data_IF_786642600510
#
_entry.id   IF_786642600510
#
_cell.length_a   1.000
_cell.length_b   1.000
_cell.length_c   1.000
_cell.angle_alpha   90.00
_cell.angle_beta   90.00
_cell.angle_gamma   90.00
#
_symmetry.space_group_name_H-M   'P 1'
#
loop_
_entity.id
_entity.type
_entity.pdbx_description
1 polymer ?
#
# COMPACT_ATOMS: atom_id res chain seq x y z
N UNK A 1 -5.22 -3.36 17.41
CA UNK A 1 -6.44 -3.35 17.15
C UNK A 1 -6.67 -4.36 16.16
N UNK A 2 -7.98 -4.91 15.85
CA UNK A 2 -8.09 -6.28 15.26
C UNK A 2 -7.84 -7.09 15.59
N UNK A 3 -6.60 -7.56 15.58
CA UNK A 3 -5.78 -8.57 16.83
C UNK A 3 -5.74 -8.82 18.61
N UNK A 4 -6.69 -7.13 18.64
CA UNK A 4 -6.74 -7.17 19.93
C UNK A 4 -7.74 -7.78 20.88
N UNK A 5 -7.60 -7.92 22.22
CA UNK A 5 -8.25 -8.39 22.99
C UNK A 5 -10.21 -8.19 23.04
N UNK A 6 -10.32 -7.18 22.31
CA UNK A 6 -11.59 -6.33 22.10
C UNK A 6 -12.19 -6.81 20.55
N UNK A 7 -11.44 -7.29 20.03
CA UNK A 7 -12.59 -7.80 18.83
C UNK A 7 -12.47 -9.66 18.43
N UNK A 8 -13.54 -9.84 17.25
CA UNK A 8 -13.82 -11.25 17.60
C UNK A 8 -12.82 -11.66 16.55
N UNK A 9 -12.09 -10.95 15.78
CA UNK A 9 -11.11 -11.21 14.80
C UNK A 9 -9.61 -11.55 15.46
N UNK A 10 -9.84 -11.23 16.63
CA UNK A 10 -8.68 -11.72 17.51
C UNK A 10 -8.43 -13.42 17.87
N UNK A 11 -9.37 -14.01 17.69
CA UNK A 11 -9.69 -15.77 18.09
C UNK A 11 -9.50 -15.80 16.67
N UNK A 12 -10.08 -15.59 15.85
CA UNK A 12 -10.13 -15.93 14.48
C UNK A 12 -8.97 -16.42 13.70
N UNK A 13 -9.14 -17.73 13.16
CA UNK A 13 -8.19 -18.11 12.11
C UNK A 13 -8.02 -18.01 10.64
N UNK A 14 -8.78 -16.81 10.56
CA UNK A 14 -8.69 -16.48 8.93
C UNK A 14 -9.74 -14.59 9.54
N UNK A 15 -9.51 -13.60 8.35
CA UNK A 15 -10.00 -12.44 8.72
C UNK A 15 -10.17 -11.82 7.04
N UNK A 16 -11.37 -12.05 6.69
CA UNK A 16 -11.64 -11.53 5.06
C UNK A 16 -11.54 -9.86 5.34
N UNK A 17 -10.67 -9.41 4.07
CA UNK A 17 -10.87 -8.05 4.14
C UNK A 17 -11.18 -7.62 2.79
N UNK A 18 -11.94 -6.63 3.19
CA UNK A 18 -12.36 -5.73 2.17
C UNK A 18 -12.18 -4.40 1.52
N UNK A 19 -12.38 -4.00 0.41
CA UNK A 19 -11.81 -2.77 -0.26
C UNK A 19 -10.38 -2.61 -0.26
N UNK A 20 -9.57 -3.74 -0.67
CA UNK A 20 -7.97 -3.91 -1.04
C UNK A 20 -7.75 -4.80 -2.18
N UNK A 21 -7.33 -4.74 -3.08
CA UNK A 21 -7.17 -5.91 -3.86
C UNK A 21 -6.27 -6.58 -3.53
N UNK A 22 -5.75 -8.07 -4.40
CA UNK A 22 -5.31 -8.80 -3.68
C UNK A 22 -3.28 -9.08 -3.86
N UNK A 23 -3.86 -7.75 -5.04
CA UNK A 23 -2.30 -7.31 -5.69
C UNK A 23 -1.26 -6.22 -4.62
N UNK A 24 -2.72 -5.74 -4.26
CA UNK A 24 -2.31 -4.19 -3.02
C UNK A 24 -1.93 -4.77 -2.05
N UNK A 25 -2.38 -5.50 -1.17
CA UNK A 25 -2.44 -6.40 -0.13
C UNK A 25 -0.92 -7.05 -0.26
N UNK A 26 -0.74 -8.09 -0.97
CA UNK A 26 0.06 -8.22 -1.08
C UNK A 26 1.89 -7.69 -0.82
N UNK A 27 2.00 -6.77 -1.90
CA UNK A 27 2.84 -6.23 -1.88
C UNK A 27 3.02 -5.13 -0.23
N UNK A 28 2.00 -5.06 -0.08
CA UNK A 28 1.94 -4.50 1.45
C UNK A 28 2.00 -4.79 1.97
N UNK A 29 2.16 -6.52 2.15
CA UNK A 29 2.59 -7.53 3.25
C UNK A 29 3.87 -7.67 3.05
N UNK A 30 4.37 -7.63 1.36
CA UNK A 30 5.89 -8.12 1.33
C UNK A 30 6.70 -7.00 1.97
N UNK A 31 6.43 -5.65 2.06
CA UNK A 31 6.68 -4.40 2.79
C UNK A 31 6.97 -4.63 4.32
N UNK A 32 5.95 -4.96 4.92
CA UNK A 32 5.50 -4.89 6.05
C UNK A 32 6.59 -5.98 6.20
N UNK A 33 6.55 -7.09 5.99
CA UNK A 33 7.71 -7.76 6.41
C UNK A 33 9.44 -7.78 5.96
N UNK A 34 9.66 -7.14 4.94
CA UNK A 34 11.05 -7.13 3.94
C UNK A 34 11.56 -5.68 4.50
N UNK A 35 10.75 -5.20 4.70
CA UNK A 35 11.16 -3.31 4.27
C UNK A 35 11.48 -3.13 3.59
N UNK A 36 11.09 -3.91 2.06
CA UNK A 36 11.23 -3.54 0.86
C UNK A 36 10.18 -3.48 -0.27
N UNK A 37 10.00 -2.68 -0.76
CA UNK A 37 8.96 -2.95 -2.28
C UNK A 37 9.64 -2.04 -3.48
N UNK A 38 9.00 -2.63 -4.20
CA UNK A 38 9.46 -1.99 -5.76
C UNK A 38 8.17 -1.59 -6.42
N UNK A 39 8.18 -0.08 -6.87
CA UNK A 39 7.05 0.28 -7.21
C UNK A 39 6.81 1.07 -8.80
N UNK A 40 5.60 -0.01 -9.56
CA UNK A 40 5.62 0.83 -11.03
C UNK A 40 3.93 1.07 -10.89
N UNK A 41 4.03 1.84 -12.27
CA UNK A 41 3.19 2.74 -12.48
C UNK A 41 1.72 2.34 -12.58
N UNK A 42 2.02 1.06 -12.91
CA UNK A 42 0.18 -0.08 -13.09
C UNK A 42 0.36 -0.60 -11.88
N UNK A 43 0.75 -0.51 -10.53
CA UNK A 43 0.28 -0.84 -9.30
C UNK A 43 0.81 -0.23 -8.41
N UNK A 44 1.55 0.65 -8.60
CA UNK A 44 1.26 2.10 -7.08
C UNK A 44 -0.14 2.56 -6.97
N UNK A 45 -1.32 2.82 -7.51
CA UNK A 45 -2.33 2.63 -6.94
C UNK A 45 -2.93 1.71 -6.12
N UNK A 46 -2.72 0.42 -6.00
CA UNK A 46 -3.33 -0.70 -5.91
C UNK A 46 -2.55 -0.71 -4.05
N UNK A 47 -1.55 -0.39 -4.59
CA UNK A 47 -0.22 -0.15 -3.46
C UNK A 47 -0.52 0.91 -1.95
N UNK A 48 -1.11 2.06 -2.31
CA UNK A 48 -1.30 3.34 -2.24
C UNK A 48 -3.00 3.01 -1.07
N UNK A 49 -3.65 2.17 -2.30
CA UNK A 49 -4.95 2.06 -1.31
C UNK A 49 -4.74 0.84 -0.62
N UNK A 50 -4.27 -0.31 -0.32
CA UNK A 50 -3.77 -1.06 0.26
C UNK A 50 -3.07 -0.35 1.85
N UNK A 51 -2.27 0.34 1.74
CA UNK A 51 -1.46 0.78 2.18
C UNK A 51 -2.25 2.04 3.46
N UNK A 52 -3.03 2.08 2.47
CA UNK A 52 -4.15 3.33 3.09
C UNK A 52 -5.37 2.94 4.22
N UNK A 53 -5.73 1.70 3.81
CA UNK A 53 -6.64 0.42 4.36
C UNK A 53 -5.64 -0.10 5.34
N UNK A 54 -4.28 -0.28 5.26
CA UNK A 54 -4.00 -0.81 6.63
C UNK A 54 -3.12 0.13 7.55
N UNK A 55 -3.39 1.74 7.46
CA UNK A 55 -2.42 2.47 8.17
C UNK A 55 -0.96 2.44 8.36
N UNK A 56 -0.27 1.88 6.96
CA UNK A 56 1.21 1.87 6.91
C UNK A 56 1.44 2.80 6.28
N UNK A 57 1.81 3.56 7.14
CA UNK A 57 2.20 5.16 7.31
C UNK A 57 4.02 5.13 5.87
N UNK A 58 4.73 4.33 6.53
CA UNK A 58 5.88 4.67 5.84
C UNK A 58 5.81 3.65 4.27
N UNK A 59 5.04 2.83 3.99
CA UNK A 59 4.24 2.78 2.74
C UNK A 59 3.71 3.22 2.16
N UNK A 60 2.87 4.16 3.10
CA UNK A 60 2.30 5.88 2.20
C UNK A 60 2.94 6.69 1.57
N UNK A 61 3.93 7.05 2.48
CA UNK A 61 5.23 8.04 2.26
C UNK A 61 6.21 7.63 1.19
N UNK A 62 6.56 6.28 0.84
CA UNK A 62 7.00 6.30 -0.39
C UNK A 62 6.30 6.05 -1.76
N UNK A 63 4.75 5.52 -1.77
CA UNK A 63 3.85 5.46 -2.45
C UNK A 63 4.13 6.98 -3.45
N UNK A 64 3.67 7.86 -2.06
CA UNK A 64 3.38 9.50 -2.66
C UNK A 64 4.59 10.05 -3.17
N UNK A 65 5.70 10.06 -2.44
CA UNK A 65 7.00 10.18 -3.27
C UNK A 65 7.16 9.76 -4.81
N UNK A 66 7.06 8.64 -4.89
CA UNK A 66 6.93 7.92 -6.25
C UNK A 66 5.83 8.92 -7.38
N UNK A 67 4.76 8.66 -6.56
CA UNK A 67 3.80 9.72 -7.39
C UNK A 67 4.46 11.25 -7.65
N UNK A 68 4.89 11.68 -6.89
CA UNK A 68 5.23 13.37 -7.19
C UNK A 68 5.96 13.23 -8.26
N UNK A 69 7.20 12.35 -8.12
CA UNK A 69 8.21 11.75 -8.97
C UNK A 69 7.82 11.64 -10.35
N UNK A 70 7.25 10.73 -10.51
CA UNK A 70 6.67 10.54 -11.88
C UNK A 70 5.63 11.55 -12.59
N UNK A 71 4.89 12.21 -11.17
CA UNK A 71 4.14 13.74 -12.09
C UNK A 71 5.20 14.46 -12.90
N UNK A 72 6.39 14.67 -11.81
CA UNK A 72 7.33 15.85 -12.10
C UNK A 72 7.79 15.40 -13.90
N UNK A 73 8.57 14.12 -13.87
CA UNK A 73 8.73 13.51 -15.00
C UNK A 73 8.09 13.59 -16.34
N UNK A 74 6.59 13.61 -16.19
CA UNK A 74 5.64 13.70 -17.59
C UNK A 74 5.29 15.26 -17.40
N UNK A 75 5.28 16.10 -16.36
CA UNK A 75 5.10 17.71 -17.05
C UNK A 75 6.39 18.37 -17.57
N UNK A 76 7.68 17.33 -17.37
CA UNK A 76 8.88 18.23 -18.16
C UNK A 76 8.60 17.41 -19.59
N UNK A 77 8.29 16.21 -19.63
CA UNK A 77 8.07 16.33 -21.41
C UNK A 77 7.15 16.70 -21.88
N UNK A 78 6.34 17.47 -21.33
CA UNK A 78 5.01 17.94 -22.22
C UNK A 78 5.84 19.38 -22.48
N UNK A 79 7.09 19.73 -21.84
CA UNK A 79 7.58 21.50 -21.52
C UNK A 79 9.11 21.43 -23.00
N UNK A 80 9.21 20.38 -23.51
CA UNK A 80 9.91 19.64 -24.12
C UNK A 80 9.58 19.82 -25.63
#
# INVERSE_FOLDING_TARGET
AMFSLCMVESVAEEVSLHGVTSLGLKQALDFAYTGQILLEPGVVQDVLAAGSHLQLLELLKLCSHYLIQVSQYVALLFLV
#
